data_IF_747541126104
#
_entry.id   IF_747541126104
#
_cell.length_a   1.000
_cell.length_b   1.000
_cell.length_c   1.000
_cell.angle_alpha   90.00
_cell.angle_beta   90.00
_cell.angle_gamma   90.00
#
_symmetry.space_group_name_H-M   'P 1'
#
loop_
_entity.id
_entity.type
_entity.pdbx_description
1 polymer ?
#
# COMPACT_ATOMS: atom_id res chain seq x y z
N UNK A 1 -2.21 -16.69 -12.53
CA UNK A 1 -2.26 -16.56 -11.22
C UNK A 1 -2.76 -15.39 -9.87
N UNK A 2 -3.90 -15.81 -9.10
CA UNK A 2 -3.83 -14.77 -8.36
C UNK A 2 -2.50 -14.56 -7.23
N UNK A 3 -1.49 -13.32 -7.12
CA UNK A 3 -0.97 -13.23 -6.62
C UNK A 3 -1.30 -12.40 -5.00
N UNK A 4 -0.98 -13.31 -4.02
CA UNK A 4 -1.33 -13.00 -2.73
C UNK A 4 -0.75 -12.24 -2.00
N UNK A 5 -0.58 -11.01 -1.16
CA UNK A 5 0.73 -10.74 -0.37
C UNK A 5 0.20 -10.89 1.00
N UNK A 6 0.52 -11.26 1.83
CA UNK A 6 0.21 -11.74 3.45
C UNK A 6 0.65 -10.86 4.30
N UNK A 7 -0.04 -9.61 4.67
CA UNK A 7 0.12 -8.76 5.69
C UNK A 7 0.81 -9.33 6.97
N UNK A 8 0.77 -10.80 7.35
CA UNK A 8 1.32 -11.30 8.54
C UNK A 8 2.74 -11.08 8.61
N UNK A 9 3.07 -11.43 7.00
CA UNK A 9 4.74 -12.11 6.67
C UNK A 9 6.18 -10.77 6.23
N UNK A 10 5.13 -9.83 5.66
CA UNK A 10 6.01 -9.02 5.52
C UNK A 10 5.36 -7.84 5.69
N UNK A 11 6.45 -6.34 5.66
CA UNK A 11 5.98 -4.87 6.61
C UNK A 11 5.05 -4.59 5.48
N UNK A 12 4.14 -3.93 5.79
CA UNK A 12 3.04 -2.75 4.71
C UNK A 12 4.12 -1.86 3.53
N UNK A 13 5.41 -1.67 4.12
CA UNK A 13 5.68 -0.75 3.13
C UNK A 13 6.39 -1.85 2.14
N UNK A 14 7.35 -3.01 2.68
CA UNK A 14 7.91 -3.78 1.37
C UNK A 14 6.23 -4.42 0.53
N UNK A 15 5.15 -4.77 1.32
CA UNK A 15 3.72 -5.21 0.53
C UNK A 15 3.91 -4.08 -0.62
N UNK A 16 3.53 -2.74 -0.07
CA UNK A 16 3.56 -1.76 -1.48
C UNK A 16 4.73 -1.46 -2.82
N UNK A 17 5.79 -2.13 -2.18
CA UNK A 17 6.87 -2.06 -3.26
C UNK A 17 6.62 -3.30 -4.12
N UNK A 18 6.21 -4.62 -3.86
CA UNK A 18 5.69 -5.46 -4.36
C UNK A 18 4.73 -5.19 -5.02
N UNK A 19 3.36 -4.42 -4.57
CA UNK A 19 2.13 -4.02 -4.86
C UNK A 19 3.01 -3.23 -6.53
N UNK A 20 3.47 -1.80 -5.94
CA UNK A 20 3.67 -1.01 -7.33
C UNK A 20 5.11 -1.99 -8.42
N UNK A 21 5.55 -2.93 -8.54
CA UNK A 21 6.23 -3.96 -9.62
C UNK A 21 5.45 -3.94 -10.83
N UNK A 22 4.38 -4.32 -9.86
CA UNK A 22 3.30 -4.48 -11.11
C UNK A 22 2.55 -3.41 -11.77
N UNK A 23 2.73 -2.45 -11.06
CA UNK A 23 1.65 -0.97 -11.34
C UNK A 23 2.59 -0.12 -12.24
N UNK A 24 1.71 1.49 -12.75
CA UNK A 24 1.79 2.14 -13.63
C UNK A 24 2.66 3.05 -12.45
N UNK A 25 2.95 2.93 -11.23
CA UNK A 25 3.11 3.79 -10.02
C UNK A 25 4.55 3.01 -9.70
N UNK A 26 5.60 3.81 -9.72
CA UNK A 26 7.42 3.31 -9.31
C UNK A 26 8.09 4.04 -8.09
N UNK A 27 7.13 4.79 -7.63
CA UNK A 27 7.88 5.48 -6.18
C UNK A 27 6.87 5.87 -5.71
N UNK A 28 6.71 5.86 -4.18
CA UNK A 28 6.01 6.20 -3.30
C UNK A 28 5.31 7.34 -3.15
N UNK A 29 6.47 7.94 -3.76
CA UNK A 29 5.90 9.88 -4.39
C UNK A 29 5.07 9.67 -5.18
N UNK A 30 4.74 9.21 -6.40
CA UNK A 30 3.99 9.33 -7.15
C UNK A 30 2.44 8.57 -7.01
N UNK A 31 2.37 7.35 -5.68
CA UNK A 31 1.17 7.21 -4.92
C UNK A 31 1.16 7.83 -4.14
N UNK A 32 1.35 9.00 -3.32
CA UNK A 32 1.33 9.65 -2.49
C UNK A 32 0.58 11.58 -3.47
N UNK A 33 0.68 11.47 -4.56
CA UNK A 33 0.70 12.82 -5.18
C UNK A 33 -0.83 12.10 -5.74
N UNK A 34 -0.47 11.18 -6.32
CA UNK A 34 -1.95 10.36 -6.68
C UNK A 34 -3.45 10.13 -5.82
N UNK A 35 -2.63 10.02 -4.56
CA UNK A 35 -3.96 10.31 -3.54
C UNK A 35 -4.21 11.64 -3.17
N UNK A 36 -3.58 12.69 -3.52
CA UNK A 36 -3.77 13.69 -2.83
C UNK A 36 -2.87 13.58 -1.46
N UNK A 37 -2.02 12.78 -0.92
CA UNK A 37 -1.95 13.38 0.36
C UNK A 37 -0.07 13.76 0.67
N UNK A 38 0.14 14.45 1.45
CA UNK A 38 1.44 15.18 1.85
C UNK A 38 2.27 13.82 1.69
N UNK A 39 3.66 13.82 0.84
CA UNK A 39 4.40 12.73 0.81
C UNK A 39 5.14 12.54 2.28
N UNK A 40 5.23 13.71 3.26
CA UNK A 40 5.45 13.36 4.33
C UNK A 40 5.09 12.59 5.62
N UNK A 41 3.39 13.15 4.94
CA UNK A 41 2.32 12.11 5.77
C UNK A 41 2.29 10.73 5.29
N UNK A 42 2.76 10.56 4.37
CA UNK A 42 2.69 9.03 3.77
C UNK A 42 3.44 8.21 4.02
N UNK A 43 4.96 8.63 4.12
CA UNK A 43 6.51 7.93 4.69
C UNK A 43 6.06 7.80 5.83
N UNK A 44 6.23 9.16 6.60
CA UNK A 44 5.95 8.58 8.56
C UNK A 44 4.55 7.65 8.44
N UNK A 45 3.58 7.39 8.14
CA UNK A 45 2.64 6.71 8.31
C UNK A 45 3.09 5.22 7.81
N UNK A 46 3.92 5.08 6.54
CA UNK A 46 4.24 3.76 6.30
C UNK A 46 5.08 3.55 7.55
N UNK A 47 6.44 3.95 7.72
CA UNK A 47 7.44 4.21 8.36
C UNK A 47 7.03 3.92 9.89
N UNK A 48 6.21 4.21 10.21
CA UNK A 48 5.10 4.28 11.93
C UNK A 48 3.96 2.95 11.93
N UNK A 49 3.81 2.64 10.97
CA UNK A 49 2.19 1.44 10.41
C UNK A 49 1.28 2.21 11.02
N UNK A 50 1.17 3.77 10.98
CA UNK A 50 0.35 4.30 11.32
C UNK A 50 -1.19 4.34 10.09
N UNK A 51 -0.91 3.72 9.20
CA UNK A 51 -2.14 4.38 7.79
C UNK A 51 -3.31 3.03 8.29
N UNK A 52 -4.09 3.98 8.23
CA UNK A 52 -5.41 3.77 8.33
C UNK A 52 -6.14 2.62 7.58
N UNK A 53 -6.74 2.05 7.52
CA UNK A 53 -7.41 1.00 6.70
C UNK A 53 -8.49 1.39 5.64
N UNK A 54 -8.90 2.52 5.67
CA UNK A 54 -9.21 3.33 4.85
C UNK A 54 -8.33 3.91 3.95
N UNK A 55 -7.27 4.33 4.04
CA UNK A 55 -6.37 5.00 3.48
C UNK A 55 -5.80 3.79 2.71
N UNK A 56 -5.00 2.40 3.36
CA UNK A 56 -4.87 1.42 2.39
C UNK A 56 -5.66 0.82 1.67
N UNK A 57 -6.74 0.73 2.01
CA UNK A 57 -8.01 0.09 1.19
C UNK A 57 -7.72 1.59 -0.16
N UNK A 58 -7.72 2.49 -0.70
CA UNK A 58 -7.62 3.28 -1.58
C UNK A 58 -6.43 3.24 -2.20
N UNK A 59 -5.02 2.85 -1.61
CA UNK A 59 -3.54 2.50 -2.00
C UNK A 59 -3.76 1.15 -2.36
N UNK A 60 -4.35 0.28 -1.94
CA UNK A 60 -4.40 -1.23 -2.77
C UNK A 60 -5.11 -1.18 -3.90
N UNK A 61 -6.02 -0.32 -4.10
CA UNK A 61 -7.19 -0.29 -5.34
C UNK A 61 -6.24 0.53 -5.97
N UNK A 62 -5.80 1.36 -5.47
CA UNK A 62 -5.03 2.35 -7.18
C UNK A 62 -3.99 1.13 -7.52
N UNK A 63 -3.37 0.28 -6.86
CA UNK A 63 -2.32 -0.24 -7.27
C UNK A 63 -2.54 -1.41 -7.64
N UNK A 64 -3.91 -1.58 -7.82
CA UNK A 64 -5.04 -3.43 -8.67
C UNK A 64 -4.84 -3.95 -8.21
N UNK A 65 -4.83 -4.17 -7.05
CA UNK A 65 -5.00 -5.26 -5.50
C UNK A 65 -6.46 -4.71 -4.86
N UNK A 66 -7.05 -5.75 -4.18
CA UNK A 66 -8.20 -5.72 -3.53
C UNK A 66 -7.64 -6.30 -2.09
N UNK A 67 -7.92 -5.43 -0.72
CA UNK A 67 -7.74 -5.87 0.54
C UNK A 67 -8.67 -6.64 1.30
N UNK A 68 -8.55 -8.05 2.07
CA UNK A 68 -9.37 -8.71 2.02
C UNK A 68 -8.85 -9.20 3.58
N UNK A 69 -10.21 -9.49 4.30
CA UNK A 69 -10.28 -9.60 5.86
C UNK A 69 -9.84 -11.42 6.18
N UNK A 70 -9.56 -12.20 6.53
CA UNK A 70 -9.55 -13.37 6.39
C UNK A 70 -9.52 -13.34 8.49
N UNK A 71 -10.60 -14.14 8.90
CA UNK A 71 -11.04 -14.99 10.32
C UNK A 71 -9.88 -16.52 10.05
N UNK A 72 -8.99 -16.03 11.07
CA UNK A 72 -8.65 -17.53 12.03
C UNK A 72 -9.12 -18.09 12.62
#
# INVERSE_FOLDING_TARGET
MMENISLDTVTLKNALRLMMEGSEYHTFKEVAETLEMPRSTFQSSLDNNAIRVRDLQKIVHLLGYELTLVKK
#
